data_IF_682649060378
#
_entry.id   IF_682649060378
#
_cell.length_a   1.000
_cell.length_b   1.000
_cell.length_c   1.000
_cell.angle_alpha   90.00
_cell.angle_beta   90.00
_cell.angle_gamma   90.00
#
_symmetry.space_group_name_H-M   'P 1'
#
loop_
_entity.id
_entity.type
_entity.pdbx_description
1 polymer ?
#
# COMPACT_ATOMS: atom_id res chain seq x y z
N UNK A 1 -12.30 -1.79 9.41
CA UNK A 1 -11.67 -2.79 9.91
C UNK A 1 -10.57 -3.43 9.05
N UNK A 2 -9.45 -3.84 9.83
CA UNK A 2 -8.15 -4.18 9.03
C UNK A 2 -8.11 -5.51 8.64
N UNK A 3 -7.21 -6.25 7.99
CA UNK A 3 -7.33 -7.32 7.42
C UNK A 3 -6.93 -8.40 8.73
N UNK A 4 -8.05 -9.83 9.00
CA UNK A 4 -7.56 -9.97 10.53
C UNK A 4 -6.37 -11.28 10.06
N UNK A 5 -5.68 -11.16 9.28
CA UNK A 5 -4.59 -12.12 8.69
C UNK A 5 -3.08 -11.52 9.00
N UNK A 6 -2.06 -11.97 9.24
CA UNK A 6 -0.63 -11.55 8.95
C UNK A 6 -0.46 -11.44 7.65
N UNK A 7 0.86 -10.41 6.99
CA UNK A 7 1.31 -10.16 5.61
C UNK A 7 2.18 -11.28 5.57
N UNK A 8 1.80 -12.09 4.01
CA UNK A 8 2.46 -13.19 4.03
C UNK A 8 3.98 -12.81 3.39
N UNK A 9 5.18 -13.06 4.23
CA UNK A 9 6.46 -12.88 4.34
C UNK A 9 7.19 -13.86 4.67
N UNK A 10 8.61 -14.07 4.26
CA UNK A 10 9.64 -15.21 4.64
C UNK A 10 10.72 -14.64 4.96
N UNK A 11 11.47 -14.80 6.24
CA UNK A 11 12.01 -14.12 6.86
C UNK A 11 13.42 -15.76 7.02
N UNK A 12 14.52 -14.90 6.25
CA UNK A 12 15.81 -16.34 6.08
C UNK A 12 17.11 -15.48 7.01
N UNK A 13 17.19 -15.92 7.78
CA UNK A 13 18.67 -15.22 8.65
C UNK A 13 19.82 -16.22 7.77
N UNK A 14 21.08 -15.74 7.71
CA UNK A 14 22.35 -16.31 6.58
C UNK A 14 23.43 -15.79 7.83
N UNK A 15 24.31 -17.28 7.90
CA UNK A 15 25.09 -17.10 8.78
C UNK A 15 26.23 -17.72 8.14
N UNK A 16 27.98 -17.43 8.49
CA UNK A 16 28.71 -18.52 8.07
C UNK A 16 28.74 -19.68 7.53
N UNK A 17 27.85 -20.77 8.25
CA UNK A 17 27.72 -22.07 8.25
C UNK A 17 26.54 -22.17 7.04
N UNK A 18 25.74 -21.15 7.19
CA UNK A 18 24.59 -21.28 5.93
C UNK A 18 22.75 -20.91 6.13
N UNK A 19 21.81 -21.18 6.00
CA UNK A 19 20.52 -21.07 6.91
C UNK A 19 20.60 -21.06 8.32
N UNK A 20 20.45 -20.03 9.00
CA UNK A 20 20.55 -20.06 10.19
C UNK A 20 19.13 -20.16 10.80
N UNK A 21 18.10 -19.44 10.54
CA UNK A 21 16.74 -19.36 10.65
C UNK A 21 15.63 -19.11 9.19
N UNK A 22 14.59 -20.10 9.14
CA UNK A 22 14.14 -19.76 8.41
C UNK A 22 12.08 -19.35 8.97
N UNK A 23 11.33 -18.13 8.82
CA UNK A 23 9.83 -18.08 9.39
C UNK A 23 8.90 -18.06 8.30
N UNK A 24 8.05 -18.41 8.20
CA UNK A 24 7.03 -18.19 7.01
C UNK A 24 5.77 -17.40 7.94
N UNK A 25 5.73 -16.21 7.45
CA UNK A 25 4.31 -15.37 8.24
C UNK A 25 3.22 -15.85 6.62
N UNK A 26 1.66 -15.51 7.62
CA UNK A 26 0.67 -15.83 6.62
C UNK A 26 0.81 -16.43 5.00
N UNK A 27 1.16 -17.57 5.70
CA UNK A 27 0.91 -18.51 4.59
C UNK A 27 -0.14 -19.20 3.91
N UNK A 28 -0.68 -17.97 2.97
CA UNK A 28 -2.07 -18.65 2.93
C UNK A 28 -1.99 -19.57 1.58
N UNK A 29 -3.59 -20.55 1.78
CA UNK A 29 -3.32 -21.19 0.61
C UNK A 29 -4.24 -20.61 -0.42
N UNK A 30 -3.64 -20.94 -1.67
CA UNK A 30 -4.51 -20.47 -2.90
C UNK A 30 -5.82 -21.29 -2.96
N UNK A 31 -6.93 -20.93 -2.68
CA UNK A 31 -7.92 -21.92 -3.36
C UNK A 31 -8.56 -21.96 -4.60
N UNK A 32 -8.91 -20.97 -5.34
CA UNK A 32 -9.55 -21.03 -6.80
C UNK A 32 -8.44 -19.79 -7.30
N UNK A 33 -8.07 -19.51 -8.56
CA UNK A 33 -8.42 -18.69 -9.41
C UNK A 33 -10.17 -17.60 -9.82
N UNK A 34 -9.77 -16.63 -9.50
CA UNK A 34 -11.39 -16.01 -10.10
C UNK A 34 -11.22 -15.74 -11.32
N UNK A 35 -10.08 -15.15 -11.92
CA UNK A 35 -10.51 -14.62 -13.54
C UNK A 35 -8.59 -14.87 -13.87
N UNK A 36 -8.55 -15.65 -14.99
CA UNK A 36 -7.13 -15.74 -15.83
C UNK A 36 -7.10 -14.17 -16.61
N UNK A 37 -5.42 -13.99 -16.61
CA UNK A 37 -5.68 -12.67 -17.46
C UNK A 37 -6.08 -11.24 -17.38
N UNK A 38 -6.60 -11.29 -15.83
CA UNK A 38 -7.34 -9.65 -16.16
C UNK A 38 -6.90 -8.84 -16.77
N UNK A 39 -8.10 -8.01 -17.68
CA UNK A 39 -7.60 -6.64 -17.83
C UNK A 39 -7.22 -5.57 -17.09
N UNK A 40 -5.90 -5.17 -17.20
CA UNK A 40 -6.57 -3.85 -16.59
C UNK A 40 -6.40 -2.75 -17.02
N UNK A 41 -6.74 -2.11 -16.28
CA UNK A 41 -6.93 -0.32 -17.13
C UNK A 41 -5.86 0.67 -17.58
N UNK A 42 -6.13 0.73 -18.45
CA UNK A 42 -4.56 1.55 -19.19
C UNK A 42 -3.99 2.88 -18.08
N UNK A 43 -2.54 2.14 -18.25
CA UNK A 43 -1.99 2.99 -17.59
C UNK A 43 -2.12 4.38 -17.41
N UNK A 44 -2.42 4.81 -18.43
CA UNK A 44 -3.04 6.86 -18.62
C UNK A 44 -3.61 7.06 -17.81
N UNK A 45 -5.16 6.21 -17.59
CA UNK A 45 -6.38 6.08 -16.95
C UNK A 45 -6.04 6.04 -14.71
N UNK A 46 -4.40 5.40 -15.05
CA UNK A 46 -4.04 5.16 -13.65
C UNK A 46 -3.30 6.13 -12.91
N UNK A 47 -2.70 6.94 -13.78
CA UNK A 47 -2.06 7.93 -13.75
C UNK A 47 -2.85 9.05 -13.14
N UNK A 48 -4.05 9.55 -13.91
CA UNK A 48 -4.89 10.07 -13.92
C UNK A 48 -5.58 10.24 -12.86
N UNK A 49 -5.82 8.74 -12.25
CA UNK A 49 -6.13 8.82 -10.52
C UNK A 49 -5.06 8.90 -9.49
N UNK A 50 -4.07 8.64 -10.00
CA UNK A 50 -2.71 8.44 -9.53
C UNK A 50 -2.94 10.17 -9.19
N UNK A 51 -3.35 11.16 -9.76
CA UNK A 51 -2.79 12.23 -9.02
C UNK A 51 -3.89 12.89 -8.63
N UNK A 52 -5.33 12.64 -8.73
CA UNK A 52 -6.22 13.29 -8.35
C UNK A 52 -6.42 12.72 -6.98
N UNK A 53 -5.89 11.41 -6.63
CA UNK A 53 -6.26 10.95 -5.09
C UNK A 53 -4.92 11.32 -4.32
N UNK A 54 -3.49 11.83 -5.18
CA UNK A 54 -2.25 12.45 -4.29
C UNK A 54 -2.64 13.51 -3.86
N UNK A 55 -3.27 14.48 -4.55
CA UNK A 55 -4.58 15.79 -4.25
C UNK A 55 -4.88 15.87 -3.23
N UNK A 56 -6.14 14.48 -3.50
CA UNK A 56 -6.95 14.63 -2.36
C UNK A 56 -6.77 14.60 -0.90
N UNK A 57 -5.52 13.31 -0.86
CA UNK A 57 -5.01 13.11 0.27
C UNK A 57 -4.01 13.66 1.08
N UNK A 58 -3.76 14.97 0.53
CA UNK A 58 -2.65 16.00 0.69
C UNK A 58 -3.54 17.37 0.79
N UNK A 59 -4.48 17.55 0.11
CA UNK A 59 -5.04 19.32 0.00
C UNK A 59 -5.37 19.50 1.98
N UNK A 60 -5.14 20.32 1.96
CA UNK A 60 -5.71 20.89 3.53
C UNK A 60 -6.94 21.18 3.82
N UNK A 61 -8.04 20.05 5.02
CA UNK A 61 -9.43 20.62 5.32
C UNK A 61 -9.66 21.94 5.28
N UNK A 62 -8.90 22.28 6.20
CA UNK A 62 -8.95 23.65 6.40
C UNK A 62 -8.96 24.95 5.74
N UNK A 63 -9.00 24.58 4.18
CA UNK A 63 -8.85 25.96 2.84
C UNK A 63 -7.79 26.63 3.65
N UNK A 64 -7.27 26.36 4.36
CA UNK A 64 -5.37 26.98 4.19
C UNK A 64 -4.92 26.39 2.47
N UNK A 65 -4.24 27.56 2.03
CA UNK A 65 -3.71 27.09 1.14
C UNK A 65 -2.02 26.83 1.31
N UNK A 66 -1.90 25.34 1.26
CA UNK A 66 -0.69 24.45 1.51
C UNK A 66 -0.39 24.28 -0.07
N UNK A 67 0.81 24.94 0.14
CA UNK A 67 2.13 25.16 -0.93
C UNK A 67 2.97 23.75 -0.39
N UNK A 68 2.25 22.69 -1.05
CA UNK A 68 3.31 21.13 -1.30
C UNK A 68 3.70 20.75 -2.76
N UNK A 69 4.50 20.23 -2.91
CA UNK A 69 4.95 19.32 -4.19
C UNK A 69 5.49 17.49 -3.95
N UNK A 70 4.49 16.98 -4.78
CA UNK A 70 4.37 15.51 -4.61
C UNK A 70 5.97 15.06 -5.71
N UNK A 71 6.55 14.49 -5.72
CA UNK A 71 7.86 13.78 -6.33
C UNK A 71 7.40 12.11 -6.70
N UNK A 72 6.57 11.61 -7.33
CA UNK A 72 6.93 10.00 -7.23
C UNK A 72 8.43 9.48 -8.02
N UNK A 73 8.69 8.41 -7.06
CA UNK A 73 10.06 7.86 -7.44
C UNK A 73 9.98 6.68 -7.96
N UNK A 74 8.81 5.65 -7.84
CA UNK A 74 8.60 4.61 -8.42
C UNK A 74 6.79 4.41 -8.86
N UNK A 75 6.87 3.86 -10.28
CA UNK A 75 6.03 2.77 -10.27
C UNK A 75 5.43 1.38 -10.42
N UNK A 76 5.32 0.96 -9.92
CA UNK A 76 5.19 -0.90 -9.94
C UNK A 76 4.01 -1.50 -9.88
N UNK A 77 3.97 -2.43 -10.89
CA UNK A 77 2.32 -3.16 -10.61
C UNK A 77 2.47 -4.76 -10.00
N UNK A 78 2.31 -4.75 -8.75
CA UNK A 78 2.51 -5.81 -8.09
C UNK A 78 0.88 -6.46 -7.04
N UNK A 79 0.96 -7.48 -6.90
CA UNK A 79 -0.39 -7.87 -6.10
C UNK A 79 -0.94 -7.76 -4.61
N UNK A 80 -1.50 -6.97 -4.06
CA UNK A 80 -2.08 -7.12 -2.96
C UNK A 80 -3.25 -8.29 -2.64
N UNK A 81 -3.25 -8.62 -1.25
CA UNK A 81 -4.30 -9.03 -0.64
C UNK A 81 -4.87 -8.29 -0.06
N UNK A 82 -6.10 -8.08 -0.51
CA UNK A 82 -7.41 -7.37 -0.07
C UNK A 82 -8.39 -8.02 0.83
N UNK A 83 -9.29 -7.53 2.04
CA UNK A 83 -10.32 -8.28 2.21
C UNK A 83 -11.49 -8.77 1.74
N UNK A 84 -12.25 -9.62 1.60
CA UNK A 84 -13.48 -9.79 1.03
C UNK A 84 -14.92 -9.71 2.09
N UNK A 85 -15.78 -8.77 1.61
CA UNK A 85 -17.00 -7.97 2.56
C UNK A 85 -17.32 -9.30 2.99
N UNK A 86 -18.10 -9.94 4.19
CA UNK A 86 -18.40 -10.94 5.13
C UNK A 86 -17.95 -12.21 4.72
N UNK A 87 -16.54 -12.35 4.04
CA UNK A 87 -15.70 -13.19 4.75
C UNK A 87 -14.50 -13.03 5.40
N UNK A 88 -14.12 -13.24 6.32
CA UNK A 88 -13.84 -12.98 7.62
C UNK A 88 -11.75 -14.53 7.32
N UNK A 89 -12.15 -15.54 7.01
CA UNK A 89 -11.07 -16.46 6.43
C UNK A 89 -10.57 -16.32 4.96
N UNK A 90 -10.75 -15.42 4.04
CA UNK A 90 -10.40 -15.49 2.93
C UNK A 90 -9.93 -13.93 2.20
N UNK A 91 -8.98 -13.95 1.92
CA UNK A 91 -8.62 -12.84 1.52
C UNK A 91 -8.26 -12.51 -0.41
N UNK A 92 -8.81 -11.50 -1.17
CA UNK A 92 -8.94 -12.01 -2.77
C UNK A 92 -7.40 -11.39 -2.95
N UNK A 93 -6.73 -11.61 -3.68
CA UNK A 93 -5.78 -10.99 -4.12
C UNK A 93 -5.28 -10.85 -5.47
N UNK A 94 -5.40 -8.95 -5.93
CA UNK A 94 -5.71 -8.74 -7.01
C UNK A 94 -4.56 -7.95 -7.68
N UNK A 95 -4.29 -7.63 -8.56
CA UNK A 95 -3.32 -6.65 -9.24
C UNK A 95 -3.21 -4.88 -8.70
N UNK A 96 -1.91 -4.38 -8.62
CA UNK A 96 -2.17 -3.28 -8.15
C UNK A 96 -1.06 -2.41 -8.78
N UNK A 97 -1.73 -1.28 -8.76
CA UNK A 97 -0.13 -0.10 -9.13
C UNK A 97 -0.10 0.66 -7.87
N UNK A 98 1.47 0.49 -7.41
CA UNK A 98 2.19 1.23 -6.53
C UNK A 98 2.62 2.47 -6.69
N UNK A 99 2.59 3.38 -6.27
CA UNK A 99 3.41 4.87 -6.50
C UNK A 99 4.17 4.92 -5.18
N UNK A 100 5.33 4.87 -5.32
CA UNK A 100 6.38 5.40 -4.18
C UNK A 100 6.65 6.64 -4.28
N UNK A 101 6.13 7.91 -3.35
CA UNK A 101 6.59 9.20 -3.64
C UNK A 101 6.88 9.56 -2.52
N UNK A 102 7.42 10.97 -2.52
CA UNK A 102 7.92 12.47 -1.42
C UNK A 102 6.95 13.11 -1.45
N UNK A 103 6.83 13.86 -0.63
CA UNK A 103 6.06 14.90 -0.59
C UNK A 103 6.65 16.23 0.46
N UNK A 104 6.95 17.32 -0.09
CA UNK A 104 7.55 18.75 0.52
C UNK A 104 6.74 19.72 0.71
N UNK A 105 6.31 20.25 1.79
CA UNK A 105 5.70 21.62 1.96
C UNK A 105 6.61 22.64 2.24
N UNK A 106 6.23 23.97 1.67
CA UNK A 106 6.85 25.10 1.34
C UNK A 106 7.55 25.61 2.39
N UNK A 107 6.90 25.32 3.83
CA UNK A 107 7.49 25.90 5.35
C UNK A 107 9.02 25.26 5.26
N UNK A 108 9.49 24.91 4.57
CA UNK A 108 11.16 24.15 4.49
C UNK A 108 11.25 23.22 5.55
N UNK A 109 10.49 22.36 5.89
CA UNK A 109 10.84 21.22 6.69
C UNK A 109 10.44 19.90 5.66
N UNK A 110 10.96 19.91 5.35
CA UNK A 110 10.80 17.94 4.45
C UNK A 110 9.89 17.20 5.63
N UNK A 111 9.15 16.47 5.43
CA UNK A 111 8.81 15.27 6.11
C UNK A 111 9.99 14.12 6.06
N UNK A 112 10.23 13.77 7.31
CA UNK A 112 11.14 12.98 7.56
C UNK A 112 10.93 11.85 6.87
N UNK A 113 11.45 11.22 5.81
CA UNK A 113 12.30 9.98 5.49
C UNK A 113 11.39 8.73 5.29
N UNK A 114 9.92 8.61 5.69
CA UNK A 114 9.29 7.22 5.34
C UNK A 114 8.60 7.93 3.74
N UNK A 115 8.95 7.00 3.15
CA UNK A 115 8.57 6.91 1.64
C UNK A 115 7.05 6.05 1.60
N UNK A 116 6.08 7.44 1.31
CA UNK A 116 4.96 6.94 1.12
C UNK A 116 4.32 6.53 -0.10
N UNK A 117 3.54 5.41 0.13
CA UNK A 117 3.03 4.42 -0.91
C UNK A 117 1.46 5.38 -1.54
N UNK A 118 0.56 5.47 -2.65
CA UNK A 118 -0.34 4.88 -2.71
C UNK A 118 -0.47 4.02 -3.87
N UNK A 119 -1.23 2.97 -3.31
CA UNK A 119 -1.76 1.84 -4.18
C UNK A 119 -3.30 2.00 -4.86
N UNK A 120 -3.26 1.69 -5.85
CA UNK A 120 -4.72 1.66 -7.01
C UNK A 120 -4.41 0.39 -7.54
N UNK A 121 -6.13 -0.04 -7.11
CA UNK A 121 -6.55 -1.33 -8.10
C UNK A 121 -6.23 -1.49 -9.62
N UNK A 122 -5.30 -2.26 -9.83
CA UNK A 122 -4.88 -1.95 -11.22
C UNK A 122 -6.11 -2.45 -12.15
N UNK A 123 -7.19 -2.88 -12.15
CA UNK A 123 -8.48 -3.36 -12.85
C UNK A 123 -9.24 -2.44 -12.87
N UNK A 124 -9.50 -1.34 -11.90
CA UNK A 124 -10.85 -0.47 -11.74
C UNK A 124 -10.49 0.98 -11.67
N UNK A 125 -8.88 0.85 -10.95
CA UNK A 125 -8.40 2.26 -11.01
C UNK A 125 -8.99 2.85 -9.18
N UNK A 126 -9.75 2.00 -8.38
CA UNK A 126 -9.90 2.17 -6.89
C UNK A 126 -8.64 2.27 -5.86
N UNK A 127 -8.60 3.19 -5.04
CA UNK A 127 -8.03 3.54 -4.07
C UNK A 127 -7.81 2.12 -2.97
N UNK A 128 -7.07 2.08 -2.63
CA UNK A 128 -6.76 0.92 -1.50
C UNK A 128 -6.16 1.22 -0.51
N UNK A 129 -6.88 1.01 0.65
CA UNK A 129 -6.41 1.73 2.28
C UNK A 129 -4.88 0.80 2.27
N UNK A 130 -3.89 1.36 2.86
CA UNK A 130 -2.88 0.70 3.26
C UNK A 130 -3.24 -0.21 4.73
N UNK A 131 -2.40 -0.91 4.33
CA UNK A 131 -3.09 -1.74 5.47
C UNK A 131 -1.92 -1.31 6.78
N UNK A 132 -2.67 -0.65 7.88
CA UNK A 132 -2.51 0.17 8.78
C UNK A 132 -2.16 -1.18 9.87
N UNK A 133 -0.81 -1.07 10.53
CA UNK A 133 -0.34 -2.62 11.32
C UNK A 133 -0.71 -1.91 12.72
N UNK A 134 -1.11 -2.82 13.66
CA UNK A 134 -1.62 -2.99 14.81
C UNK A 134 -0.59 -1.81 15.86
N UNK A 135 0.14 -2.09 15.52
CA UNK A 135 1.47 -0.91 16.07
C UNK A 135 1.44 0.17 15.54
N UNK A 136 1.25 1.16 14.17
CA UNK A 136 0.64 1.76 13.70
C UNK A 136 -0.18 2.61 14.38
N UNK A 137 -1.16 1.50 14.45
CA UNK A 137 -2.46 2.43 14.91
C UNK A 137 -2.26 3.04 16.08
N UNK A 138 -1.37 1.93 17.10
CA UNK A 138 -0.99 2.14 18.58
C UNK A 138 -0.61 3.45 18.54
N UNK A 139 0.89 3.66 18.11
CA UNK A 139 1.32 4.96 17.82
C UNK A 139 0.75 6.47 17.52
N UNK A 140 0.02 6.16 16.86
CA UNK A 140 -1.06 7.26 15.63
C UNK A 140 -1.92 7.78 17.39
N UNK A 141 -2.56 6.20 18.12
CA UNK A 141 -3.36 6.51 19.25
C UNK A 141 -2.79 7.20 20.60
N UNK A 142 -1.15 7.51 20.69
CA UNK A 142 -0.56 7.80 22.01
C UNK A 142 0.57 8.94 21.78
N UNK A 143 -0.05 9.28 20.53
CA UNK A 143 0.26 10.76 20.34
C UNK A 143 1.63 11.32 20.98
N UNK A 144 2.97 10.57 20.54
CA UNK A 144 4.51 11.25 20.84
C UNK A 144 4.54 11.94 19.65
#
# INVERSE_FOLDING_TARGET
>A
MGAPWDQEVIFVTVDEAGIYCFDWRGAGKQKKVLQENAELLPLEDILDRAEKQLMYQHLPQNNEKADFSITVKKISLDSALVNVANETNIGRMIPVWDFYYDIVYKEGEASAMEPYVLTLNAIDGRYIEPRITKNTIEEVSTGN
#
